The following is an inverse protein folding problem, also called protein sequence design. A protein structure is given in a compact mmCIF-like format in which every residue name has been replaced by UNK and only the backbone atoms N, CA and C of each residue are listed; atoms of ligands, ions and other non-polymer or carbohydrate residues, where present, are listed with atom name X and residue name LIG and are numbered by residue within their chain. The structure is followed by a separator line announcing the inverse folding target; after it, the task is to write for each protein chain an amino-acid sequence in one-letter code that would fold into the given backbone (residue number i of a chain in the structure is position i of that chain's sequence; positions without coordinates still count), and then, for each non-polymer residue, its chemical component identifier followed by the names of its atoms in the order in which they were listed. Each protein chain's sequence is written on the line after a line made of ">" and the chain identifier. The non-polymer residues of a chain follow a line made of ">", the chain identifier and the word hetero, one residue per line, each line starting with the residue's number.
data_IF_201064054226
#
_entry.id   IF_201064054226
#
_cell.length_a   1.000
_cell.length_b   1.000
_cell.length_c   1.000
_cell.angle_alpha   90.00
_cell.angle_beta   90.00
_cell.angle_gamma   90.00
#
_symmetry.space_group_name_H-M   'P 1'
#
loop_
_entity.id
_entity.type
_entity.pdbx_description
1 polymer ?
#
# COMPACT_ATOMS: atom_id res chain seq x y z
N UNK A 1 7.44 7.16 -13.88
CA UNK A 1 7.90 8.87 -14.19
C UNK A 1 7.36 9.55 -13.32
N UNK A 2 7.74 10.83 -12.80
CA UNK A 2 6.91 11.76 -12.24
C UNK A 2 6.48 12.55 -13.25
N UNK A 3 5.58 13.20 -13.22
CA UNK A 3 4.53 14.64 -13.92
C UNK A 3 4.54 15.34 -13.22
N UNK A 4 4.34 16.72 -13.92
CA UNK A 4 4.18 17.72 -13.56
C UNK A 4 2.32 17.67 -12.95
N UNK A 5 2.09 18.59 -12.06
CA UNK A 5 0.98 18.67 -12.00
C UNK A 5 -0.36 19.19 -12.96
N UNK A 6 0.37 20.21 -14.17
CA UNK A 6 -0.81 20.76 -15.19
C UNK A 6 -0.65 18.98 -16.04
N UNK A 7 0.29 18.76 -16.41
CA UNK A 7 0.09 17.33 -16.87
C UNK A 7 -1.11 16.36 -16.38
N UNK A 8 -0.83 16.41 -15.22
CA UNK A 8 -1.98 15.26 -14.43
C UNK A 8 -3.50 15.64 -14.96
N UNK A 9 -3.36 17.21 -14.13
CA UNK A 9 -4.73 17.44 -14.65
C UNK A 9 -5.22 17.93 -16.13
N UNK A 10 -4.26 18.00 -17.09
CA UNK A 10 -4.69 17.96 -18.30
C UNK A 10 -4.95 16.59 -18.76
N UNK A 11 -4.32 15.33 -18.04
CA UNK A 11 -4.72 13.85 -18.49
C UNK A 11 -6.42 13.97 -17.57
N UNK A 12 -6.30 13.89 -16.25
CA UNK A 12 -7.57 13.79 -15.44
C UNK A 12 -9.18 14.48 -16.05
N UNK A 13 -8.65 15.64 -16.88
CA UNK A 13 -9.86 16.67 -17.62
C UNK A 13 -10.10 16.08 -18.49
N UNK A 14 -9.72 15.24 -19.47
CA UNK A 14 -10.11 14.62 -20.79
C UNK A 14 -11.07 13.62 -20.64
N UNK A 15 -11.20 12.97 -19.32
CA UNK A 15 -12.19 11.85 -19.31
C UNK A 15 -13.31 12.28 -17.36
N UNK A 16 -14.27 12.51 -17.54
CA UNK A 16 -14.89 13.02 -16.33
C UNK A 16 -15.30 11.62 -15.62
N UNK A 17 -13.88 10.86 -15.00
CA UNK A 17 -13.67 9.67 -13.84
C UNK A 17 -13.59 9.93 -12.66
N UNK A 18 -13.61 9.29 -11.66
CA UNK A 18 -13.25 9.31 -10.31
C UNK A 18 -11.92 9.33 -10.18
N UNK A 19 -11.45 10.19 -9.46
CA UNK A 19 -10.33 10.18 -9.14
C UNK A 19 -9.80 9.68 -7.58
N UNK A 20 -8.98 8.85 -7.53
CA UNK A 20 -8.83 8.35 -6.08
C UNK A 20 -7.03 8.44 -5.95
N UNK A 21 -7.04 9.12 -4.64
CA UNK A 21 -5.58 9.84 -4.10
C UNK A 21 -4.80 8.46 -3.26
N UNK A 22 -3.60 8.32 -3.44
CA UNK A 22 -3.03 7.38 -2.89
C UNK A 22 -2.22 7.93 -1.89
N UNK A 23 -1.92 7.24 -0.51
CA UNK A 23 -1.55 7.73 0.25
C UNK A 23 0.06 6.57 0.43
N UNK A 24 0.84 6.77 1.20
CA UNK A 24 1.95 5.55 1.80
C UNK A 24 0.95 4.51 2.20
N UNK A 25 0.32 4.69 3.29
CA UNK A 25 -0.28 3.71 4.20
C UNK A 25 -1.44 2.73 3.40
N UNK A 26 -2.02 3.56 2.51
CA UNK A 26 -2.44 2.75 2.04
C UNK A 26 -2.26 1.67 1.14
N UNK A 27 -0.92 1.64 0.42
CA UNK A 27 -0.26 1.30 -0.66
C UNK A 27 0.84 0.18 0.07
N UNK A 28 1.08 0.31 1.36
CA UNK A 28 1.55 -0.49 2.50
C UNK A 28 0.87 -1.43 3.01
N UNK A 29 -0.29 -1.39 2.99
CA UNK A 29 -1.38 -2.13 3.53
C UNK A 29 -1.81 -3.13 2.70
N UNK A 30 -1.72 -3.11 1.09
CA UNK A 30 -1.40 -3.85 0.50
C UNK A 30 -0.51 -5.25 1.17
N UNK A 31 0.41 -5.14 1.52
CA UNK A 31 1.87 -5.95 2.31
C UNK A 31 1.31 -6.40 3.28
N UNK A 32 0.41 -5.51 3.90
CA UNK A 32 0.10 -5.79 5.75
C UNK A 32 -1.29 -6.53 5.78
N UNK A 33 -1.80 -6.66 4.58
CA UNK A 33 -3.10 -7.16 4.70
C UNK A 33 -3.00 -8.47 4.81
N UNK A 34 -1.88 -9.54 5.11
CA UNK A 34 -1.78 -10.90 5.26
C UNK A 34 -1.85 -11.35 6.51
N UNK A 35 -1.53 -10.07 7.35
CA UNK A 35 -1.14 -10.57 8.98
C UNK A 35 -1.84 -10.05 9.99
N UNK A 36 -2.33 -8.61 9.51
CA UNK A 36 -2.99 -7.60 10.39
C UNK A 36 -4.36 -8.26 10.19
N UNK A 37 -5.02 -7.91 9.32
CA UNK A 37 -6.75 -8.01 8.76
C UNK A 37 -7.15 -9.05 8.70
N UNK A 38 -5.85 -10.45 7.99
CA UNK A 38 -6.16 -11.36 7.19
C UNK A 38 -6.93 -11.04 6.21
N UNK A 39 -5.82 -11.46 5.00
CA UNK A 39 -6.46 -10.96 3.33
C UNK A 39 -7.58 -11.51 3.16
N UNK A 40 -8.22 -10.59 2.98
CA UNK A 40 -10.20 -10.72 2.59
C UNK A 40 -9.88 -10.91 0.82
N UNK A 41 -10.17 -12.15 0.57
CA UNK A 41 -9.93 -12.11 -1.13
C UNK A 41 -10.63 -10.80 -2.07
N UNK A 42 -11.53 -10.27 -0.83
CA UNK A 42 -12.10 -9.26 -1.91
C UNK A 42 -10.91 -7.86 -1.76
N UNK A 43 -9.73 -7.64 -0.52
CA UNK A 43 -9.29 -6.62 -1.15
C UNK A 43 -8.04 -7.10 -2.20
N UNK A 44 -7.43 -8.22 -2.08
CA UNK A 44 -6.67 -8.57 -3.32
C UNK A 44 -7.04 -8.16 -4.50
N UNK A 45 -8.40 -9.02 -4.73
CA UNK A 45 -8.95 -9.00 -6.06
C UNK A 45 -9.37 -7.51 -6.56
N UNK A 46 -10.23 -6.84 -5.55
CA UNK A 46 -10.71 -4.86 -5.54
C UNK A 46 -9.37 -4.56 -6.17
N UNK A 47 -7.95 -4.67 -5.57
CA UNK A 47 -6.74 -3.80 -5.89
C UNK A 47 -6.34 -4.07 -7.38
N UNK A 48 -7.06 -5.20 -7.88
CA UNK A 48 -6.37 -5.73 -8.97
C UNK A 48 -7.18 -5.62 -9.95
N UNK A 49 -8.58 -5.34 -9.74
CA UNK A 49 -9.41 -4.35 -10.50
C UNK A 49 -9.26 -2.78 -10.33
N UNK A 50 -9.18 -2.47 -9.71
CA UNK A 50 -8.53 -0.82 -9.63
C UNK A 50 -7.27 -0.71 -10.47
N UNK A 51 -6.06 -1.50 -10.66
CA UNK A 51 -5.01 -1.36 -11.66
C UNK A 51 -5.91 -1.51 -12.81
N UNK A 52 -6.69 -2.73 -13.12
CA UNK A 52 -7.02 -2.97 -14.71
C UNK A 52 -8.25 -1.84 -15.01
N UNK A 53 -8.75 -1.51 -14.29
CA UNK A 53 -9.84 0.26 -14.56
C UNK A 53 -8.89 0.82 -14.65
N UNK A 54 -8.00 1.57 -14.07
CA UNK A 54 -7.09 2.60 -14.42
C UNK A 54 -6.78 3.50 -15.54
N UNK A 55 -7.81 4.70 -15.82
CA UNK A 55 -7.89 5.34 -16.87
C UNK A 55 -8.73 4.96 -17.70
N UNK A 56 -9.51 4.28 -17.14
CA UNK A 56 -10.71 3.57 -18.21
C UNK A 56 -12.59 4.07 -17.41
N UNK A 57 -12.06 3.70 -16.06
CA UNK A 57 -13.60 3.90 -15.48
C UNK A 57 -13.24 4.66 -14.13
N UNK A 58 -11.93 5.23 -13.78
CA UNK A 58 -11.25 5.75 -12.72
C UNK A 58 -9.46 6.42 -12.97
N UNK A 59 -9.51 7.34 -12.63
CA UNK A 59 -7.58 7.49 -12.33
C UNK A 59 -7.35 7.33 -11.03
N UNK A 60 -6.38 6.92 -11.28
CA UNK A 60 -5.18 5.98 -9.53
C UNK A 60 -4.40 7.16 -9.78
N UNK A 61 -4.17 7.98 -8.55
CA UNK A 61 -3.46 9.65 -8.51
C UNK A 61 -2.62 9.16 -6.84
N UNK A 62 -0.99 9.52 -7.56
CA UNK A 62 -0.24 9.23 -6.32
C UNK A 62 0.51 10.06 -6.26
N UNK A 63 1.65 10.67 -5.49
CA UNK A 63 3.03 11.83 -5.21
C UNK A 63 4.35 10.83 -5.23
N UNK A 64 5.46 11.75 -5.49
CA UNK A 64 6.39 11.32 -5.40
C UNK A 64 7.17 10.86 -3.81
N UNK A 65 6.33 11.55 -2.58
CA UNK A 65 7.17 11.51 -1.40
C UNK A 65 6.29 9.99 -0.98
N UNK A 66 4.97 10.05 -1.69
CA UNK A 66 4.31 8.08 -1.64
C UNK A 66 5.35 7.35 -1.78
N UNK A 67 5.98 7.64 -3.36
CA UNK A 67 6.61 6.33 -3.59
C UNK A 67 8.06 6.64 -2.99
N UNK A 68 8.74 7.46 -2.61
CA UNK A 68 9.83 7.31 -1.78
C UNK A 68 9.77 6.84 -0.52
N UNK A 69 8.87 7.54 0.10
CA UNK A 69 8.85 6.35 1.05
C UNK A 69 8.17 5.13 1.20
N UNK A 70 7.70 4.05 0.16
CA UNK A 70 7.22 3.31 -0.10
C UNK A 70 8.90 2.61 0.18
N UNK A 71 9.58 2.84 -0.94
CA UNK A 71 11.14 2.49 -0.84
C UNK A 71 11.60 2.49 0.52
N UNK A 72 11.40 3.06 1.21
CA UNK A 72 12.07 3.69 2.16
C UNK A 72 11.46 2.61 3.46
N UNK A 73 10.55 1.80 2.96
CA UNK A 73 9.54 1.26 3.86
C UNK A 73 9.28 0.04 3.58
N UNK A 74 9.44 -0.53 2.58
CA UNK A 74 9.43 -1.86 1.75
C UNK A 74 10.02 -3.27 2.68
N UNK A 75 10.91 -3.12 2.52
CA UNK A 75 12.20 -3.82 3.43
C UNK A 75 12.06 -4.27 4.55
N UNK A 76 11.55 -3.10 5.79
CA UNK A 76 11.00 -3.91 6.68
C UNK A 76 9.70 -4.28 6.46
N UNK A 77 8.30 -3.93 5.92
CA UNK A 77 7.07 -4.66 6.08
C UNK A 77 7.25 -6.01 5.57
N UNK A 78 8.37 -6.42 4.31
CA UNK A 78 8.65 -7.52 3.87
C UNK A 78 9.13 -8.44 5.31
N UNK A 79 9.96 -7.97 5.76
CA UNK A 79 10.83 -8.71 6.69
C UNK A 79 9.50 -9.36 7.64
N UNK A 80 8.59 -8.08 7.97
CA UNK A 80 7.59 -8.35 9.13
C UNK A 80 6.46 -9.62 8.44
N UNK A 81 6.58 -9.19 7.31
CA UNK A 81 4.93 -10.01 7.24
C UNK A 81 6.05 -11.87 6.58
N UNK A 82 7.09 -11.62 6.13
CA UNK A 82 7.58 -12.83 6.26
C UNK A 82 8.02 -14.00 7.34
N UNK A 83 8.55 -13.20 8.63
CA UNK A 83 8.08 -13.48 9.93
C UNK A 83 6.93 -14.24 10.07
N UNK A 84 6.34 -13.27 10.13
CA UNK A 84 4.35 -13.89 10.15
C UNK A 84 3.91 -15.00 9.29
N UNK A 85 4.37 -15.20 7.74
CA UNK A 85 4.02 -16.26 6.81
C UNK A 85 4.86 -17.42 7.69
N UNK A 86 5.73 -17.57 8.58
CA UNK A 86 6.67 -18.52 9.03
C UNK A 86 5.96 -18.67 10.65
N UNK A 87 5.82 -18.18 11.03
CA UNK A 87 4.38 -18.02 12.08
C UNK A 87 3.13 -19.23 12.03
N UNK A 88 2.46 -18.43 11.00
CA UNK A 88 1.17 -19.52 10.68
C UNK A 88 2.17 -20.69 10.41
N UNK A 89 3.12 -21.05 8.82
CA UNK A 89 3.07 -22.50 9.31
C UNK A 89 3.40 -23.76 10.31
N UNK A 90 4.32 -22.91 11.34
CA UNK A 90 4.58 -23.01 12.36
C UNK A 90 3.48 -23.75 13.10
N UNK A 91 2.16 -22.89 13.17
CA UNK A 91 0.53 -23.20 13.87
C UNK A 91 0.22 -24.13 13.43
N UNK A 92 -0.11 -24.26 12.07
CA UNK A 92 -0.48 -24.95 11.17
C UNK A 92 -0.12 -26.27 11.60
N UNK A 93 1.15 -26.47 11.51
CA UNK A 93 2.49 -27.33 11.46
C UNK A 93 1.60 -28.16 12.94
N UNK A 94 1.81 -27.32 14.31
CA UNK A 94 1.47 -27.78 15.30
C UNK A 94 0.15 -28.42 15.53
N UNK A 95 -0.90 -27.62 15.12
CA UNK A 95 -2.18 -28.13 15.26
C UNK A 95 -2.66 -29.23 14.89
N UNK A 96 -2.10 -29.78 13.25
CA UNK A 96 -2.21 -30.97 12.51
C UNK A 96 -1.44 -32.22 13.48
N UNK A 97 -0.29 -31.30 13.79
CA UNK A 97 0.35 -32.55 15.10
C UNK A 97 -0.81 -33.07 16.29
N UNK A 98 -1.05 -32.41 16.57
CA UNK A 98 -2.01 -32.35 18.24
C UNK A 98 -2.90 -33.39 17.53
N UNK A 99 -3.42 -32.50 16.82
CA UNK A 99 -5.07 -33.44 15.88
C UNK A 99 -5.21 -34.76 16.06
N UNK A 100 -3.83 -34.89 15.12
CA UNK A 100 -3.71 -36.08 14.92
C UNK A 100 -3.22 -36.94 16.16
N UNK A 101 -2.49 -36.60 16.84
CA UNK A 101 -2.30 -37.24 18.56
C UNK A 101 -3.60 -37.59 19.07
N UNK A 102 -4.55 -36.45 19.28
CA UNK A 102 -5.54 -36.81 20.37
C UNK A 102 -6.56 -37.58 19.78
N UNK A 103 -7.22 -37.52 17.89
CA UNK A 103 -8.09 -37.65 17.43
C UNK A 103 -7.82 -39.08 17.00
N UNK A 104 -6.34 -39.70 16.87
CA UNK A 104 -5.91 -40.59 16.39
C UNK A 104 -5.94 -40.67 14.93
N UNK A 105 -5.86 -39.47 14.21
CA UNK A 105 -5.96 -39.40 13.14
C UNK A 105 -4.46 -39.30 12.23
N UNK A 106 -4.61 -39.35 11.05
CA UNK A 106 -3.74 -38.93 9.89
C UNK A 106 -4.07 -37.63 8.99
N UNK A 107 -3.97 -36.47 9.00
CA UNK A 107 -4.39 -35.63 8.49
C UNK A 107 -2.72 -35.01 7.46
N UNK A 108 -2.76 -35.22 6.48
CA UNK A 108 -1.74 -34.53 5.58
C UNK A 108 -1.04 -32.86 5.77
N UNK A 109 -0.01 -33.04 6.17
CA UNK A 109 0.69 -31.57 6.42
C UNK A 109 0.70 -30.64 4.89
N UNK A 110 -0.11 -29.64 5.15
CA UNK A 110 -0.14 -28.82 3.88
C UNK A 110 0.89 -28.33 3.25
N UNK A 111 1.70 -27.97 2.00
CA UNK A 111 2.48 -27.34 1.57
C UNK A 111 2.58 -25.74 2.17
N UNK A 112 4.27 -25.50 2.85
CA UNK A 112 4.53 -24.80 3.67
C UNK A 112 4.15 -23.30 2.45
N UNK A 113 3.49 -21.99 3.15
CA UNK A 113 3.14 -21.11 2.97
C UNK A 113 4.39 -19.78 2.55
N UNK A 114 5.53 -20.11 3.41
CA UNK A 114 6.85 -19.44 3.13
C UNK A 114 7.50 -20.31 2.28
N UNK A 115 6.96 -21.35 1.57
CA UNK A 115 8.52 -21.65 0.26
C UNK A 115 7.42 -21.50 -0.90
N UNK A 116 5.90 -20.76 -0.86
CA UNK A 116 5.48 -19.74 -1.96
C UNK A 116 5.72 -18.91 -2.46
N UNK A 117 6.98 -18.06 -2.54
CA UNK A 117 7.12 -16.72 -2.80
C UNK A 117 6.01 -15.85 -2.50
N UNK A 118 4.94 -15.88 -1.47
CA UNK A 118 4.29 -15.05 -1.39
C UNK A 118 4.26 -13.79 -1.27
N UNK A 119 5.68 -13.47 -0.32
CA UNK A 119 6.13 -12.16 -0.30
C UNK A 119 6.59 -11.08 -1.07
N UNK A 120 7.32 -11.85 -2.20
CA UNK A 120 7.43 -11.48 -3.31
C UNK A 120 6.55 -10.94 -4.66
N UNK A 121 5.75 -11.89 -4.74
CA UNK A 121 4.70 -12.28 -5.32
C UNK A 121 3.55 -10.49 -4.57
N UNK A 122 3.35 -10.46 -3.88
CA UNK A 122 2.48 -9.15 -3.18
C UNK A 122 3.86 -7.69 -2.93
N UNK A 123 4.75 -7.91 -2.91
CA UNK A 123 5.46 -6.90 -3.28
C UNK A 123 5.75 -6.54 -4.65
N UNK A 124 5.26 -7.34 -6.02
CA UNK A 124 5.50 -6.98 -7.38
C UNK A 124 3.95 -6.36 -7.30
N UNK A 125 2.97 -7.21 -6.72
CA UNK A 125 1.66 -6.95 -6.59
C UNK A 125 1.64 -4.96 -5.81
N UNK A 126 2.29 -4.55 -5.05
CA UNK A 126 2.03 -3.36 -4.79
C UNK A 126 2.96 -2.54 -5.22
N UNK A 127 4.28 -3.02 -6.30
CA UNK A 127 4.86 -1.86 -7.25
C UNK A 127 3.94 -1.74 -8.32
N UNK A 128 3.45 -2.92 -8.90
CA UNK A 128 2.38 -3.06 -10.15
C UNK A 128 1.26 -1.16 -9.46
N UNK A 129 0.45 -1.80 -8.79
CA UNK A 129 -0.55 -0.69 -7.94
C UNK A 129 0.17 0.87 -8.17
N UNK A 130 1.67 0.99 -7.57
CA UNK A 130 2.30 2.34 -7.84
C UNK A 130 2.61 2.72 -9.02
N UNK A 131 3.20 1.80 -10.06
CA UNK A 131 3.19 2.22 -11.50
C UNK A 131 2.51 2.13 -11.80
N UNK A 132 0.89 2.05 -11.63
CA UNK A 132 -0.05 2.31 -12.09
C UNK A 132 -0.89 3.67 -11.94
N UNK A 133 -0.08 4.54 -10.67
CA UNK A 133 -0.76 5.60 -10.89
C UNK A 133 -0.30 6.75 -11.12
N UNK A 134 -0.87 7.70 -11.32
CA UNK A 134 -0.48 8.92 -12.32
C UNK A 134 0.35 9.67 -10.86
N UNK A 135 1.87 9.74 -10.82
CA UNK A 135 2.63 10.09 -9.97
C UNK A 135 3.17 12.01 -10.22
N UNK A 136 2.87 12.45 -9.20
CA UNK A 136 2.66 13.87 -9.00
C UNK A 136 3.95 14.07 -8.77
N UNK A 137 4.91 14.98 -9.01
CA UNK A 137 5.99 15.67 -9.13
C UNK A 137 6.05 16.32 -7.47
N UNK A 138 6.94 16.27 -6.78
CA UNK A 138 6.95 17.19 -5.96
C UNK A 138 7.80 18.49 -6.37
N UNK A 139 6.99 19.39 -5.71
CA UNK A 139 7.77 21.41 -5.88
C UNK A 139 8.15 21.59 -5.01
N UNK A 140 9.02 22.93 -5.08
CA UNK A 140 9.05 23.47 -4.05
C UNK A 140 7.99 24.22 -2.92
N UNK A 141 7.01 24.64 -4.22
CA UNK A 141 5.67 25.47 -3.31
C UNK A 141 4.79 24.35 -2.14
N UNK A 142 4.67 23.50 -2.84
CA UNK A 142 4.25 21.83 -2.32
C UNK A 142 4.76 22.16 -1.02
N UNK A 143 6.44 21.71 -0.76
CA UNK A 143 7.05 21.92 0.71
C UNK A 143 6.78 23.17 1.50
N UNK A 144 6.71 24.70 0.81
CA UNK A 144 6.25 25.49 1.12
C UNK A 144 4.86 25.78 2.30
N UNK A 145 3.94 25.28 1.29
CA UNK A 145 2.77 24.97 1.62
C UNK A 145 2.44 24.25 2.99
N UNK A 146 3.04 22.91 2.55
CA UNK A 146 3.25 22.21 3.68
C UNK A 146 3.85 22.39 5.20
N UNK A 147 4.70 23.21 5.36
CA UNK A 147 5.65 23.92 5.97
C UNK A 147 4.38 24.87 6.90
N UNK A 148 4.17 25.45 5.58
CA UNK A 148 2.47 26.97 6.79
C UNK A 148 1.49 26.05 6.87
N UNK A 149 1.09 24.89 6.41
CA UNK A 149 -0.09 24.30 7.73
C UNK A 149 0.71 23.41 8.59
N UNK A 150 1.84 23.36 8.34
CA UNK A 150 2.85 22.49 9.96
C UNK A 150 2.67 23.90 11.12
N UNK A 151 2.79 24.95 10.62
CA UNK A 151 2.63 26.39 11.18
C UNK A 151 1.34 26.32 12.02
N UNK A 152 0.28 26.10 11.36
CA UNK A 152 -1.04 26.79 11.72
C UNK A 152 -1.21 25.63 12.15
N UNK A 153 -0.89 24.43 12.46
CA UNK A 153 -1.53 23.19 12.70
C UNK A 153 -2.81 22.68 12.02
N UNK A 154 -2.63 22.76 10.87
CA UNK A 154 -4.14 22.68 9.71
C UNK A 154 -3.67 21.15 9.29
N UNK A 155 -4.89 19.74 9.71
CA UNK A 155 -4.79 18.82 9.37
C UNK A 155 -4.25 18.48 7.95
N UNK A 156 -3.51 17.44 8.01
CA UNK A 156 -2.54 16.33 8.87
C UNK A 156 -1.85 16.74 10.22
N UNK A 157 -1.62 17.92 10.11
CA UNK A 157 -0.60 18.16 11.30
C UNK A 157 -1.50 18.96 12.55
N UNK A 158 -1.13 18.89 13.17
CA UNK A 158 -2.03 18.95 15.14
C UNK A 158 -0.87 18.89 16.07
N UNK A 159 -1.23 19.39 17.25
CA UNK A 159 -0.57 19.78 18.53
C UNK A 159 0.15 18.41 18.73
N UNK A 160 1.48 18.45 18.86
CA UNK A 160 2.39 16.88 19.51
C UNK A 160 2.75 16.02 18.00
N UNK A 161 1.90 16.28 16.85
CA UNK A 161 2.37 15.79 15.39
C UNK A 161 2.54 16.84 14.39
N UNK A 162 3.62 16.47 13.88
CA UNK A 162 3.63 17.68 12.95
C UNK A 162 3.54 16.85 11.27
N UNK A 163 3.91 15.67 11.28
CA UNK A 163 3.70 15.01 9.57
C UNK A 163 3.50 15.91 8.87
N UNK A 164 4.77 16.43 8.43
CA UNK A 164 5.42 17.69 7.09
C UNK A 164 5.14 16.86 5.97
N UNK A 165 5.89 15.43 5.94
CA UNK A 165 5.64 14.72 4.71
C UNK A 165 3.99 14.62 4.42
N UNK A 166 3.29 14.17 5.39
CA UNK A 166 1.79 14.10 5.06
C UNK A 166 1.19 15.18 4.49
N UNK A 167 1.73 16.29 5.48
CA UNK A 167 1.27 18.10 4.42
C UNK A 167 1.47 17.86 3.12
N UNK A 168 2.75 17.95 2.68
CA UNK A 168 3.14 17.58 1.23
C UNK A 168 2.28 17.19 0.50
N UNK A 169 1.93 15.61 0.80
CA UNK A 169 0.96 14.59 0.37
C UNK A 169 -0.27 15.33 -0.11
N UNK A 170 -0.98 15.72 0.88
CA UNK A 170 -2.44 16.84 0.84
C UNK A 170 -2.25 17.92 0.11
N UNK A 171 -1.17 18.89 0.12
CA UNK A 171 -0.76 19.76 -0.49
C UNK A 171 -0.82 19.47 -2.44
N UNK A 172 -0.02 18.38 -2.50
CA UNK A 172 -0.08 17.98 -4.19
C UNK A 172 -1.09 17.46 -4.35
N UNK A 173 -2.08 16.87 -3.32
CA UNK A 173 -3.50 16.53 -4.15
C UNK A 173 -4.80 17.95 -3.94
N UNK A 174 -4.36 18.65 -3.71
CA UNK A 174 -5.30 19.90 -3.27
C UNK A 174 -5.13 20.60 -4.55
N UNK A 175 -3.75 20.57 -5.26
CA UNK A 175 -3.81 21.52 -6.36
C UNK A 175 -4.43 20.99 -7.94
#
# INVERSE_FOLDING_TARGET
>A
MYLSISKVKDELLKDEQPVFFFDTCSILDILNSIHLYGLSESYASNMLELIKTNGKSCWLVSSQNVNEEWIDNIDAVLSTMEKEIKKLDRSISSTINVTNLVLNTNYSMPPKFSGLSISSKIKSLSESFLNSCRCIERTNDHTLKAMQRVRKLEAPARKGKLEPKDCEIVECFLE
#
